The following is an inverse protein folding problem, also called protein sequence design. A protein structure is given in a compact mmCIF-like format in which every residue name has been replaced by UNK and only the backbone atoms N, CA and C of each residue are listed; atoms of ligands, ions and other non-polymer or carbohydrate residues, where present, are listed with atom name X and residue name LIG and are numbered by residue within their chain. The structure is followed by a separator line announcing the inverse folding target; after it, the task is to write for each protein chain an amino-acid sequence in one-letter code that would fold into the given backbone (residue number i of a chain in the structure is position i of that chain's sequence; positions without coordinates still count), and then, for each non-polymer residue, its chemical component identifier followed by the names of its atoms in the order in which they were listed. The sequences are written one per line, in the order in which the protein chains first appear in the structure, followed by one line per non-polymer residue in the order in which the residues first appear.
data_IF_852920274490
#
_entry.id   IF_852920274490
#
_cell.length_a   1.000
_cell.length_b   1.000
_cell.length_c   1.000
_cell.angle_alpha   90.00
_cell.angle_beta   90.00
_cell.angle_gamma   90.00
#
_symmetry.space_group_name_H-M   'P 1'
#
loop_
_entity.id
_entity.type
_entity.pdbx_description
1 polymer ?
#
# COMPACT_ATOMS: atom_id res chain seq x y z
N UNK A 1 19.76 1.59 -19.36
CA UNK A 1 18.54 2.47 -19.17
C UNK A 1 18.15 1.80 -18.52
N UNK A 2 16.62 3.19 -17.78
CA UNK A 2 16.09 2.78 -16.60
C UNK A 2 15.05 3.34 -16.58
N UNK A 3 14.36 2.57 -17.72
CA UNK A 3 12.90 2.94 -18.14
C UNK A 3 11.76 2.26 -17.67
N UNK A 4 10.88 2.72 -16.66
CA UNK A 4 10.08 1.90 -16.48
C UNK A 4 9.16 1.10 -17.51
N UNK A 5 8.80 0.06 -17.34
CA UNK A 5 8.25 -0.85 -18.28
C UNK A 5 6.90 -1.59 -17.79
N UNK A 6 6.90 -1.74 -15.99
CA UNK A 6 6.00 -2.62 -15.39
C UNK A 6 5.94 -2.11 -14.33
N UNK A 7 4.58 -1.92 -13.67
CA UNK A 7 4.44 -1.90 -11.97
C UNK A 7 3.00 -2.90 -12.01
N UNK A 8 3.30 -3.34 -11.48
CA UNK A 8 2.28 -4.64 -10.27
C UNK A 8 2.19 -4.37 -8.81
N UNK A 9 1.05 -4.31 -8.52
CA UNK A 9 0.55 -4.03 -6.98
C UNK A 9 -0.36 -4.64 -6.46
N UNK A 10 0.35 -5.38 -5.42
CA UNK A 10 -0.95 -6.60 -4.12
C UNK A 10 -0.97 -6.24 -3.26
N UNK A 11 -2.00 -6.69 -2.85
CA UNK A 11 -2.20 -6.67 -1.07
C UNK A 11 -1.30 -7.84 -0.45
N UNK A 12 -0.95 -7.65 0.69
CA UNK A 12 -0.17 -8.40 1.45
C UNK A 12 -0.34 -7.87 3.31
N UNK A 13 -0.08 -8.46 3.61
CA UNK A 13 -0.17 -7.95 5.46
C UNK A 13 1.36 -7.69 6.09
N UNK A 14 1.20 -6.69 7.07
CA UNK A 14 2.09 -5.98 7.87
C UNK A 14 2.49 -6.92 8.99
N UNK A 15 3.47 -6.81 9.96
CA UNK A 15 3.88 -7.26 10.54
C UNK A 15 2.31 -7.98 11.87
N UNK A 16 1.34 -6.83 11.76
CA UNK A 16 0.25 -7.21 13.18
C UNK A 16 -1.06 -7.47 12.62
N UNK A 17 -0.59 -8.41 10.93
CA UNK A 17 -1.81 -9.19 10.44
C UNK A 17 -2.47 -7.86 9.83
N UNK A 18 -2.42 -6.48 9.34
CA UNK A 18 -3.53 -5.90 8.88
C UNK A 18 -2.73 -5.77 7.50
N UNK A 19 -3.66 -5.53 5.95
CA UNK A 19 -3.52 -5.71 5.71
C UNK A 19 -2.94 -4.35 4.74
N UNK A 20 -2.13 -4.77 3.80
CA UNK A 20 -1.05 -3.35 3.33
C UNK A 20 -0.70 -3.37 1.74
N UNK A 21 0.10 -2.36 0.90
CA UNK A 21 0.50 -2.60 -0.35
C UNK A 21 2.07 -3.26 -0.14
N UNK A 22 2.21 -4.16 -1.27
CA UNK A 22 3.58 -4.11 -1.90
C UNK A 22 3.52 -3.92 -3.78
N UNK A 23 4.48 -3.05 -4.03
CA UNK A 23 4.52 -2.81 -5.78
C UNK A 23 6.16 -3.42 -6.03
N UNK A 24 5.71 -4.55 -7.17
CA UNK A 24 7.14 -4.63 -8.40
C UNK A 24 7.10 -3.45 -9.03
N UNK A 25 8.27 -3.45 -9.29
CA UNK A 25 8.53 -1.89 -10.22
C UNK A 25 9.66 -3.12 -11.69
N UNK A 26 8.92 -3.24 -12.48
CA UNK A 26 10.62 -3.61 -13.94
C UNK A 26 10.64 -2.56 -15.03
N UNK A 27 12.09 -2.30 -15.22
CA UNK A 27 12.46 -1.78 -16.00
C UNK A 27 12.75 -2.39 -17.34
N UNK A 28 13.31 -1.39 -18.14
CA UNK A 28 13.29 -2.04 -19.87
C UNK A 28 14.61 -2.72 -19.66
N UNK A 29 15.89 -2.45 -18.97
CA UNK A 29 16.55 -3.21 -18.76
C UNK A 29 16.57 -4.69 -18.35
N UNK A 30 15.14 -5.61 -17.46
CA UNK A 30 15.07 -5.97 -16.50
C UNK A 30 15.16 -6.55 -15.24
N UNK A 31 15.40 -4.96 -14.77
CA UNK A 31 15.83 -4.59 -13.25
C UNK A 31 14.86 -5.18 -12.36
N UNK A 32 14.09 -5.95 -11.67
CA UNK A 32 13.13 -6.01 -10.58
C UNK A 32 13.62 -4.79 -9.27
N UNK A 33 12.56 -3.89 -8.93
CA UNK A 33 12.48 -3.27 -7.57
C UNK A 33 11.38 -3.97 -6.97
N UNK A 34 11.24 -4.09 -5.77
CA UNK A 34 9.91 -4.44 -4.58
C UNK A 34 10.64 -3.86 -3.39
N UNK A 35 8.97 -3.33 -3.03
CA UNK A 35 8.90 -2.52 -2.10
C UNK A 35 7.53 -2.68 -1.49
N UNK A 36 7.29 -2.55 0.13
CA UNK A 36 6.38 -2.70 0.80
C UNK A 36 6.12 -1.78 1.40
N UNK A 37 4.71 -1.17 1.74
CA UNK A 37 4.56 -0.13 2.35
C UNK A 37 4.42 -0.25 4.00
N UNK A 38 4.77 0.38 4.60
CA UNK A 38 4.62 0.61 6.31
C UNK A 38 3.21 0.93 6.61
N UNK A 39 2.50 -0.14 8.04
CA UNK A 39 1.43 0.82 8.17
C UNK A 39 1.62 1.84 9.88
N UNK A 40 1.03 2.92 9.93
CA UNK A 40 0.88 3.35 11.06
C UNK A 40 0.24 3.51 11.72
N UNK A 41 0.07 3.09 12.81
CA UNK A 41 -1.01 2.85 14.31
C UNK A 41 -1.48 4.34 14.81
N UNK A 42 -0.50 5.19 14.85
CA UNK A 42 -0.45 6.59 14.83
C UNK A 42 -0.31 7.62 13.74
N UNK A 43 -1.31 7.91 13.25
CA UNK A 43 -0.89 9.08 11.96
C UNK A 43 -1.38 10.78 12.13
N UNK A 44 -0.65 11.16 12.04
CA UNK A 44 -0.77 12.82 12.46
C UNK A 44 -2.22 13.27 11.86
N UNK A 45 -2.46 14.51 12.06
CA UNK A 45 -3.75 15.22 11.17
C UNK A 45 -3.20 15.31 9.89
N UNK A 46 -1.52 15.86 9.50
CA UNK A 46 -1.12 16.79 8.71
C UNK A 46 -0.45 15.31 7.92
N UNK A 47 -0.48 14.51 8.11
CA UNK A 47 0.54 13.04 7.59
C UNK A 47 -0.56 12.87 6.32
N UNK A 48 0.72 12.75 5.05
CA UNK A 48 -0.18 11.85 4.07
C UNK A 48 -1.15 10.72 3.87
N UNK A 49 -2.23 10.49 3.52
CA UNK A 49 -3.44 9.96 3.76
C UNK A 49 -3.40 8.32 3.47
N UNK A 50 -3.47 7.23 3.78
CA UNK A 50 -2.83 6.17 3.34
C UNK A 50 -5.10 5.72 3.54
N UNK A 51 -4.98 5.43 1.94
CA UNK A 51 -6.28 4.75 1.51
C UNK A 51 -6.74 3.06 1.69
N UNK A 52 -7.68 3.36 2.33
CA UNK A 52 -7.98 2.27 2.96
C UNK A 52 -9.88 1.55 2.03
N UNK A 53 -9.85 -0.04 2.21
CA UNK A 53 -11.07 0.47 1.58
C UNK A 53 -12.53 0.00 2.07
N UNK A 54 -12.48 0.21 3.74
CA UNK A 54 -13.42 0.44 4.56
C UNK A 54 -14.60 -0.49 4.70
N UNK A 55 -13.84 -1.89 5.26
CA UNK A 55 -14.96 -2.92 4.82
C UNK A 55 -14.37 -4.18 5.90
N UNK A 56 -15.33 -4.79 6.01
CA UNK A 56 -15.20 -6.04 7.54
C UNK A 56 -14.17 -7.38 7.33
N UNK A 57 -13.58 -7.04 5.84
CA UNK A 57 -12.40 -8.30 5.05
C UNK A 57 -10.87 -7.75 5.58
N UNK A 58 -10.62 -9.15 5.73
CA UNK A 58 -9.34 -8.98 5.92
C UNK A 58 -9.03 -8.05 7.23
N UNK A 59 -9.83 -8.14 8.34
CA UNK A 59 -9.50 -7.44 9.76
C UNK A 59 -9.78 -5.61 9.24
N UNK A 60 -10.17 -5.33 8.17
CA UNK A 60 -10.30 -3.60 7.25
C UNK A 60 -10.79 -2.94 9.09
N UNK A 61 -10.25 -2.29 9.41
CA UNK A 61 -10.62 -1.15 10.53
C UNK A 61 -9.35 -1.12 11.26
N UNK A 62 -8.33 -0.67 10.97
CA UNK A 62 -7.38 -0.16 12.01
C UNK A 62 -6.58 0.91 10.86
N UNK A 63 -6.98 2.59 11.06
CA UNK A 63 -6.23 3.64 10.20
C UNK A 63 -7.26 4.43 10.29
N UNK A 64 -6.97 5.72 9.75
CA UNK A 64 -7.60 6.63 9.25
C UNK A 64 -8.53 6.34 7.98
N UNK A 65 -9.23 5.87 7.90
CA UNK A 65 -9.96 5.53 6.47
C UNK A 65 -10.63 6.90 6.46
N UNK A 66 -10.13 7.41 5.48
CA UNK A 66 -11.11 8.67 4.48
C UNK A 66 -11.82 7.49 3.32
N UNK A 67 -12.80 6.53 3.51
CA UNK A 67 -13.95 6.84 2.04
C UNK A 67 -13.76 7.38 0.98
N UNK A 68 -13.84 7.21 0.63
CA UNK A 68 -14.35 8.46 -1.08
C UNK A 68 -15.72 7.79 -0.76
N UNK A 69 -16.72 8.47 0.34
CA UNK A 69 -17.91 8.78 0.10
C UNK A 69 -17.89 9.59 -1.14
N UNK A 70 -19.14 9.76 -1.80
CA UNK A 70 -19.25 10.79 -2.55
C UNK A 70 -19.09 11.95 -2.22
#
# INVERSE_FOLDING_TARGET
MSIIIKIHARQIFDSRGNPTIEVDVITDNGILGRAAVPSGASTGEHEAVELRDGGKAFLGETGKVRTSAE
#
